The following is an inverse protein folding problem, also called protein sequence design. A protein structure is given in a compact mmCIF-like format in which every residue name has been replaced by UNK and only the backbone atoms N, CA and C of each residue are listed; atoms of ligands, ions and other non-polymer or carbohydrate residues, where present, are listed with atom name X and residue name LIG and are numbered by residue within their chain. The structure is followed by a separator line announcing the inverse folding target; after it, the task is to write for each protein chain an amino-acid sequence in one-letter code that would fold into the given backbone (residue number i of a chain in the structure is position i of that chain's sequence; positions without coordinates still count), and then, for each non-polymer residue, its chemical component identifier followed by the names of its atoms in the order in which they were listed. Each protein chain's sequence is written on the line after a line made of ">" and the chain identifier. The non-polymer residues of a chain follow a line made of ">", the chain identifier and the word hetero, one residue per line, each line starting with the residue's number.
data_IF_108771847065
#
_entry.id   IF_108771847065
#
_cell.length_a   1.000
_cell.length_b   1.000
_cell.length_c   1.000
_cell.angle_alpha   90.00
_cell.angle_beta   90.00
_cell.angle_gamma   90.00
#
_symmetry.space_group_name_H-M   'P 1'
#
loop_
_entity.id
_entity.type
_entity.pdbx_description
1 polymer ?
2 non-polymer ?
3 water ?
#
# COMPACT_ATOMS: atom_id res chain seq x y z
N UNK A 1 22.17 -21.56 24.28
CA UNK A 1 21.36 -21.72 23.06
C UNK A 1 21.64 -20.60 22.05
N UNK A 2 21.71 -20.92 20.77
CA UNK A 2 21.99 -19.88 19.77
C UNK A 2 20.80 -18.93 19.66
N UNK A 3 21.03 -17.76 19.07
CA UNK A 3 19.94 -16.83 18.77
C UNK A 3 18.83 -17.59 18.04
N UNK A 4 19.24 -18.40 17.05
CA UNK A 4 18.29 -19.22 16.27
C UNK A 4 17.60 -20.34 17.04
N UNK A 5 18.35 -21.03 17.91
CA UNK A 5 17.80 -22.08 18.77
C UNK A 5 16.80 -21.54 19.77
N UNK A 6 17.03 -20.32 20.27
CA UNK A 6 16.16 -19.68 21.26
C UNK A 6 14.79 -19.34 20.66
N UNK A 7 14.82 -18.75 19.46
CA UNK A 7 13.61 -18.46 18.69
C UNK A 7 12.78 -19.73 18.49
N UNK A 8 13.42 -20.82 18.07
CA UNK A 8 12.69 -22.07 17.88
C UNK A 8 12.11 -22.54 19.20
N UNK A 9 12.94 -22.57 20.24
CA UNK A 9 12.53 -23.00 21.58
C UNK A 9 11.30 -22.24 22.07
N UNK A 10 11.29 -20.93 21.91
CA UNK A 10 10.16 -20.12 22.36
C UNK A 10 8.93 -20.21 21.45
N UNK A 11 9.14 -20.59 20.19
CA UNK A 11 8.06 -20.69 19.21
C UNK A 11 7.49 -19.33 18.80
N UNK A 12 8.28 -18.29 19.04
CA UNK A 12 7.91 -16.89 18.79
C UNK A 12 9.12 -16.18 18.18
N UNK A 13 8.91 -15.36 17.16
CA UNK A 13 9.93 -14.42 16.68
C UNK A 13 9.50 -12.99 17.00
N UNK A 14 10.28 -12.33 17.85
CA UNK A 14 10.00 -10.96 18.26
C UNK A 14 10.63 -9.96 17.28
N UNK A 15 9.77 -9.11 16.73
CA UNK A 15 10.17 -8.14 15.72
C UNK A 15 9.78 -6.76 16.19
N UNK A 16 10.70 -5.81 16.08
CA UNK A 16 10.39 -4.42 16.38
C UNK A 16 10.39 -3.59 15.12
N UNK A 17 9.46 -2.64 15.05
CA UNK A 17 9.27 -1.82 13.87
C UNK A 17 8.75 -0.41 14.23
N UNK A 18 8.53 0.40 13.19
CA UNK A 18 8.00 1.74 13.30
C UNK A 18 6.49 1.72 13.18
N UNK A 19 5.84 2.64 13.89
CA UNK A 19 4.42 2.92 13.78
C UNK A 19 4.17 3.60 12.44
N UNK A 20 3.94 2.80 11.40
CA UNK A 20 3.89 3.32 10.05
C UNK A 20 3.19 2.35 9.10
N UNK A 21 2.29 2.87 8.25
CA UNK A 21 1.61 2.05 7.24
C UNK A 21 2.59 1.34 6.30
N UNK A 22 3.78 1.90 6.15
CA UNK A 22 4.82 1.32 5.29
C UNK A 22 5.41 0.09 5.95
N UNK A 23 5.47 0.10 7.27
CA UNK A 23 6.11 -0.98 8.01
C UNK A 23 5.06 -1.91 8.66
N UNK A 24 4.20 -1.36 9.50
CA UNK A 24 3.23 -2.18 10.21
C UNK A 24 1.99 -1.37 10.54
N UNK A 25 0.83 -1.88 10.14
CA UNK A 25 -0.43 -1.17 10.32
C UNK A 25 -1.53 -2.11 10.82
N UNK A 26 -2.21 -1.66 11.88
CA UNK A 26 -3.36 -2.37 12.45
C UNK A 26 -4.66 -1.71 12.03
N UNK A 27 -5.54 -2.52 11.46
CA UNK A 27 -6.85 -2.12 10.97
C UNK A 27 -7.81 -3.22 11.41
N UNK A 28 -9.10 -2.93 11.45
CA UNK A 28 -10.11 -3.95 11.78
C UNK A 28 -10.03 -5.19 10.86
N UNK A 29 -9.60 -4.97 9.62
CA UNK A 29 -9.50 -6.02 8.61
C UNK A 29 -8.24 -6.88 8.70
N UNK A 30 -7.42 -6.63 9.73
CA UNK A 30 -6.15 -7.34 9.89
C UNK A 30 -4.91 -6.47 9.82
N UNK A 31 -3.75 -7.11 9.77
CA UNK A 31 -2.47 -6.40 9.80
C UNK A 31 -1.82 -6.39 8.42
N UNK A 32 -1.32 -5.22 8.04
CA UNK A 32 -0.61 -5.03 6.77
C UNK A 32 0.70 -4.27 6.99
N UNK A 33 1.49 -4.18 5.94
CA UNK A 33 2.74 -3.44 5.96
C UNK A 33 3.77 -4.24 5.19
N UNK A 34 4.61 -3.53 4.45
CA UNK A 34 5.72 -4.16 3.73
C UNK A 34 6.56 -5.01 4.69
N UNK A 35 6.87 -4.44 5.84
CA UNK A 35 7.74 -5.12 6.78
C UNK A 35 6.98 -6.22 7.52
N UNK A 36 5.75 -5.93 7.92
CA UNK A 36 4.89 -6.94 8.55
C UNK A 36 4.76 -8.19 7.69
N UNK A 37 4.36 -8.04 6.43
CA UNK A 37 4.21 -9.19 5.53
C UNK A 37 5.55 -9.92 5.32
N UNK A 38 6.65 -9.17 5.26
CA UNK A 38 7.95 -9.78 5.00
C UNK A 38 8.41 -10.59 6.20
N UNK A 39 8.22 -10.03 7.40
CA UNK A 39 8.59 -10.65 8.68
C UNK A 39 7.69 -11.84 9.02
N UNK A 40 6.40 -11.71 8.70
CA UNK A 40 5.42 -12.79 8.92
C UNK A 40 5.83 -14.02 8.10
N UNK A 41 6.26 -13.78 6.86
CA UNK A 41 6.84 -14.81 6.00
C UNK A 41 8.10 -15.42 6.61
N UNK A 42 8.93 -14.59 7.21
CA UNK A 42 10.12 -15.09 7.88
C UNK A 42 9.76 -16.00 9.04
N UNK A 43 8.87 -15.54 9.93
CA UNK A 43 8.44 -16.35 11.06
C UNK A 43 7.91 -17.72 10.61
N UNK A 44 7.05 -17.72 9.60
CA UNK A 44 6.46 -18.95 9.06
C UNK A 44 7.48 -19.88 8.39
N UNK A 45 8.52 -19.30 7.77
CA UNK A 45 9.64 -20.08 7.25
C UNK A 45 10.26 -20.87 8.39
N UNK A 46 10.38 -20.22 9.55
CA UNK A 46 11.00 -20.82 10.74
C UNK A 46 10.02 -21.65 11.58
N UNK A 47 8.75 -21.62 11.16
CA UNK A 47 7.69 -22.35 11.85
C UNK A 47 7.45 -21.79 13.25
N UNK A 48 7.48 -20.47 13.36
CA UNK A 48 7.19 -19.79 14.64
C UNK A 48 6.14 -18.69 14.44
N UNK A 49 5.61 -18.17 15.55
CA UNK A 49 4.62 -17.10 15.52
C UNK A 49 5.34 -15.76 15.43
N UNK A 50 4.76 -14.82 14.71
CA UNK A 50 5.29 -13.46 14.65
C UNK A 50 4.71 -12.64 15.79
N UNK A 51 5.56 -11.97 16.56
CA UNK A 51 5.11 -11.00 17.54
C UNK A 51 5.74 -9.63 17.25
N UNK A 52 4.87 -8.67 16.98
CA UNK A 52 5.24 -7.33 16.56
C UNK A 52 5.27 -6.32 17.71
N UNK A 53 6.37 -5.58 17.82
CA UNK A 53 6.43 -4.41 18.69
C UNK A 53 6.68 -3.16 17.83
N UNK A 54 6.05 -2.06 18.19
CA UNK A 54 6.35 -0.79 17.53
C UNK A 54 7.09 0.10 18.52
N UNK A 55 8.12 0.79 18.03
CA UNK A 55 8.87 1.73 18.84
C UNK A 55 8.17 3.08 18.92
N UNK A 56 8.62 3.93 19.83
CA UNK A 56 8.16 5.32 19.90
C UNK A 56 8.85 6.11 18.79
N UNK A 57 10.15 5.85 18.64
CA UNK A 57 10.97 6.53 17.65
C UNK A 57 12.19 5.67 17.33
N UNK A 58 13.04 6.16 16.45
CA UNK A 58 14.18 5.41 15.95
C UNK A 58 15.27 5.11 16.98
N UNK A 59 15.51 6.04 17.90
CA UNK A 59 16.50 5.83 18.98
C UNK A 59 16.03 4.72 19.93
N UNK A 60 14.79 4.84 20.37
CA UNK A 60 14.17 3.81 21.19
C UNK A 60 14.10 2.46 20.43
N UNK A 61 13.90 2.50 19.11
CA UNK A 61 13.91 1.28 18.30
C UNK A 61 15.24 0.54 18.37
N UNK A 62 16.35 1.27 18.23
CA UNK A 62 17.67 0.64 18.32
C UNK A 62 18.06 0.26 19.76
N UNK A 63 17.56 1.04 20.72
CA UNK A 63 17.82 0.79 22.14
C UNK A 63 17.15 -0.49 22.63
N UNK A 64 15.95 -0.78 22.11
CA UNK A 64 15.23 -2.01 22.45
C UNK A 64 15.96 -3.23 21.92
N UNK A 65 16.50 -3.09 20.70
CA UNK A 65 17.21 -4.17 20.03
C UNK A 65 18.45 -4.66 20.80
N UNK A 66 19.19 -3.72 21.40
CA UNK A 66 20.37 -4.06 22.19
C UNK A 66 19.99 -4.45 23.61
N UNK A 67 18.73 -4.23 23.96
CA UNK A 67 18.21 -4.53 25.29
C UNK A 67 18.11 -6.04 25.51
N UNK A 68 18.69 -6.51 26.62
CA UNK A 68 18.66 -7.93 26.98
C UNK A 68 17.23 -8.46 27.10
N UNK A 69 16.96 -9.54 26.38
CA UNK A 69 15.62 -10.13 26.32
C UNK A 69 14.67 -9.44 25.36
N UNK A 70 15.18 -8.47 24.59
CA UNK A 70 14.35 -7.72 23.65
C UNK A 70 13.99 -8.45 22.37
N UNK A 71 13.61 -7.70 21.30
CA UNK A 71 13.27 -8.30 20.01
C UNK A 71 14.45 -8.95 19.31
N UNK A 72 14.18 -9.94 18.46
CA UNK A 72 15.22 -10.61 17.70
C UNK A 72 15.79 -9.70 16.61
N UNK A 73 14.91 -8.94 15.97
CA UNK A 73 15.32 -8.08 14.86
C UNK A 73 14.37 -6.88 14.69
N UNK A 74 14.87 -5.86 13.99
CA UNK A 74 14.08 -4.71 13.57
C UNK A 74 13.84 -4.77 12.06
N UNK A 75 12.58 -4.71 11.66
CA UNK A 75 12.18 -4.63 10.27
C UNK A 75 11.40 -3.33 10.08
N UNK A 76 12.07 -2.31 9.52
CA UNK A 76 11.52 -0.95 9.60
C UNK A 76 11.99 0.02 8.51
N UNK A 77 12.31 -0.50 7.32
CA UNK A 77 12.82 0.34 6.22
C UNK A 77 14.11 1.01 6.62
N UNK A 78 14.95 0.27 7.35
CA UNK A 78 16.16 0.85 7.90
C UNK A 78 17.26 0.87 6.86
N UNK A 79 17.97 2.00 6.86
CA UNK A 79 19.18 2.19 6.10
C UNK A 79 20.36 1.91 7.04
N UNK A 80 21.28 1.02 6.63
CA UNK A 80 22.50 0.66 7.36
C UNK A 80 23.19 1.86 8.02
N UNK A 81 23.57 1.68 9.30
CA UNK A 81 24.11 2.76 10.13
C UNK A 81 25.50 3.21 9.73
N UNK A 84 29.94 1.73 11.72
CA UNK A 84 30.63 0.95 12.76
C UNK A 84 30.11 1.23 14.16
N UNK A 85 28.92 0.70 14.44
CA UNK A 85 28.34 0.69 15.77
C UNK A 85 27.96 -0.76 16.07
N UNK A 86 28.95 -1.55 16.50
CA UNK A 86 28.76 -2.99 16.69
C UNK A 86 27.88 -3.34 17.90
N UNK A 87 27.06 -2.38 18.33
CA UNK A 87 25.94 -2.65 19.20
C UNK A 87 24.74 -3.05 18.32
N UNK A 88 24.88 -2.81 17.02
CA UNK A 88 23.86 -3.16 16.02
C UNK A 88 24.53 -3.65 14.71
N UNK A 89 23.93 -4.68 14.08
CA UNK A 89 24.39 -5.24 12.81
C UNK A 89 23.24 -5.25 11.79
N UNK A 90 23.59 -5.41 10.52
CA UNK A 90 22.61 -5.37 9.43
C UNK A 90 22.66 -6.56 8.47
N UNK A 91 21.48 -7.05 8.14
CA UNK A 91 21.32 -8.12 7.15
C UNK A 91 21.74 -7.63 5.75
N UNK A 92 21.83 -8.56 4.78
CA UNK A 92 21.84 -8.16 3.37
C UNK A 92 20.62 -7.27 3.10
N UNK A 93 20.76 -6.41 2.08
CA UNK A 93 19.74 -5.45 1.71
C UNK A 93 18.63 -6.09 0.87
N UNK A 94 17.42 -5.52 0.94
CA UNK A 94 16.28 -6.12 0.28
C UNK A 94 15.43 -5.16 -0.56
N UNK A 95 15.82 -3.89 -0.60
CA UNK A 95 15.14 -2.91 -1.46
C UNK A 95 16.03 -1.71 -1.74
N UNK A 96 16.07 -1.32 -3.00
CA UNK A 96 16.84 -0.19 -3.48
C UNK A 96 15.97 1.06 -3.42
N UNK A 97 16.36 2.00 -2.56
CA UNK A 97 15.66 3.28 -2.43
C UNK A 97 16.64 4.47 -2.49
N UNK A 98 16.10 5.66 -2.79
CA UNK A 98 16.90 6.88 -2.89
C UNK A 98 16.37 7.95 -1.94
N UNK A 99 17.26 8.49 -1.07
CA UNK A 99 16.79 9.60 -0.26
C UNK A 99 16.42 10.72 -1.21
N UNK A 100 15.29 11.38 -0.96
CA UNK A 100 14.85 12.49 -1.81
C UNK A 100 14.43 13.69 -0.96
N UNK A 101 14.96 14.86 -1.31
CA UNK A 101 14.55 16.12 -0.71
C UNK A 101 13.18 16.48 -1.25
N UNK A 102 12.23 16.77 -0.36
CA UNK A 102 10.84 16.96 -0.72
C UNK A 102 10.40 18.42 -0.49
N UNK A 103 9.72 19.00 -1.47
CA UNK A 103 9.28 20.38 -1.40
C UNK A 103 7.80 20.50 -1.77
N UNK A 104 7.27 21.71 -1.64
CA UNK A 104 5.87 21.96 -1.95
C UNK A 104 5.71 22.60 -3.31
N UNK A 105 4.94 21.95 -4.18
CA UNK A 105 4.64 22.48 -5.51
C UNK A 105 4.15 23.94 -5.44
N UNK A 106 4.77 24.80 -6.22
CA UNK A 106 4.43 26.22 -6.22
C UNK A 106 5.34 27.02 -5.31
N UNK A 107 6.52 26.46 -5.08
CA UNK A 107 7.58 27.12 -4.32
C UNK A 107 8.84 26.90 -5.12
N UNK A 108 9.89 27.69 -4.85
CA UNK A 108 11.16 27.52 -5.55
C UNK A 108 11.70 26.11 -5.32
N UNK A 109 11.92 25.37 -6.40
CA UNK A 109 12.48 24.03 -6.32
C UNK A 109 14.00 24.09 -6.13
N UNK A 110 14.48 23.64 -4.96
CA UNK A 110 15.93 23.52 -4.79
C UNK A 110 16.46 22.40 -5.69
N UNK A 111 17.63 22.62 -6.28
CA UNK A 111 18.17 21.73 -7.32
C UNK A 111 19.46 21.05 -6.90
N UNK A 112 20.12 21.63 -5.89
CA UNK A 112 21.40 21.10 -5.39
C UNK A 112 21.51 21.40 -3.89
N UNK A 113 22.41 20.68 -3.17
CA UNK A 113 22.52 20.82 -1.71
C UNK A 113 22.71 22.26 -1.23
N UNK A 114 23.46 23.06 -1.99
CA UNK A 114 23.66 24.48 -1.71
C UNK A 114 22.32 25.15 -1.34
N UNK A 115 21.28 24.83 -2.11
CA UNK A 115 19.93 25.37 -1.94
C UNK A 115 19.23 24.96 -0.65
N UNK A 116 19.76 23.96 0.05
CA UNK A 116 19.16 23.54 1.30
C UNK A 116 19.35 24.58 2.42
N UNK A 117 20.27 25.52 2.20
CA UNK A 117 20.60 26.55 3.21
C UNK A 117 19.44 27.54 3.35
N UNK A 118 19.09 27.85 4.60
CA UNK A 118 18.13 28.89 4.90
C UNK A 118 16.68 28.47 4.73
N UNK A 119 16.45 27.17 4.83
CA UNK A 119 15.10 26.61 4.73
C UNK A 119 14.62 26.09 6.09
N UNK A 120 13.31 26.01 6.27
CA UNK A 120 12.72 25.27 7.41
C UNK A 120 12.70 23.78 7.05
N UNK A 121 13.59 23.01 7.69
CA UNK A 121 13.74 21.57 7.40
C UNK A 121 13.54 20.72 8.64
N UNK A 122 12.79 19.64 8.48
CA UNK A 122 12.59 18.69 9.56
C UNK A 122 12.76 17.26 9.11
N UNK A 123 13.45 16.48 9.95
CA UNK A 123 13.63 15.05 9.73
C UNK A 123 13.46 14.31 11.07
N UNK A 124 13.36 12.99 11.02
CA UNK A 124 13.19 12.19 12.22
C UNK A 124 14.50 12.08 12.97
N UNK A 125 14.46 12.37 14.27
CA UNK A 125 15.61 12.23 15.17
C UNK A 125 16.06 10.76 15.19
N UNK A 126 17.33 10.51 14.85
CA UNK A 126 17.88 9.15 14.85
C UNK A 126 17.89 8.47 13.48
N UNK A 127 17.52 9.22 12.44
CA UNK A 127 17.47 8.67 11.08
C UNK A 127 18.78 8.85 10.31
N UNK A 128 18.96 8.04 9.28
CA UNK A 128 20.07 8.21 8.33
C UNK A 128 19.95 9.53 7.57
N UNK A 129 18.71 10.00 7.44
CA UNK A 129 18.45 11.28 6.80
C UNK A 129 19.03 12.41 7.62
N UNK A 130 18.80 12.37 8.93
CA UNK A 130 19.41 13.32 9.87
C UNK A 130 20.94 13.33 9.75
N UNK A 131 21.51 12.14 9.57
CA UNK A 131 22.96 11.99 9.49
C UNK A 131 23.53 12.58 8.19
N UNK A 132 22.79 12.43 7.09
CA UNK A 132 23.13 13.03 5.81
C UNK A 132 23.23 14.55 5.94
N UNK A 133 22.34 15.12 6.74
CA UNK A 133 22.29 16.57 6.86
C UNK A 133 23.38 17.09 7.81
N UNK A 134 23.77 16.26 8.78
CA UNK A 134 24.93 16.55 9.61
C UNK A 134 26.20 16.58 8.78
N UNK A 135 26.30 15.66 7.81
CA UNK A 135 27.43 15.66 6.87
C UNK A 135 27.49 16.92 6.02
N UNK A 136 26.35 17.32 5.49
CA UNK A 136 26.30 18.50 4.64
C UNK A 136 26.62 19.75 5.45
N UNK A 137 26.18 19.76 6.71
CA UNK A 137 26.43 20.89 7.60
C UNK A 137 27.93 21.10 7.80
N UNK A 138 28.68 20.01 7.90
CA UNK A 138 30.14 20.08 8.00
C UNK A 138 30.72 20.91 6.86
N UNK A 139 30.18 20.72 5.66
CA UNK A 139 30.57 21.47 4.48
C UNK A 139 29.96 22.88 4.47
N UNK A 140 28.68 22.99 4.83
CA UNK A 140 27.96 24.28 4.82
C UNK A 140 27.49 24.66 6.23
N UNK A 141 28.37 25.33 7.01
CA UNK A 141 28.17 25.54 8.45
C UNK A 141 26.90 26.28 8.86
N UNK A 142 26.27 26.99 7.94
CA UNK A 142 25.04 27.74 8.26
C UNK A 142 23.74 27.02 7.83
N UNK A 143 23.87 25.78 7.36
CA UNK A 143 22.71 24.91 7.12
C UNK A 143 21.97 24.64 8.42
N UNK A 144 20.66 24.86 8.43
CA UNK A 144 19.84 24.61 9.61
C UNK A 144 18.74 23.60 9.27
N UNK A 145 18.46 22.72 10.23
CA UNK A 145 17.42 21.70 10.12
C UNK A 145 17.12 21.24 11.53
N UNK A 146 15.97 20.61 11.72
CA UNK A 146 15.61 20.07 13.02
C UNK A 146 15.34 18.56 12.99
N UNK A 147 15.74 17.91 14.08
CA UNK A 147 15.48 16.49 14.29
C UNK A 147 14.33 16.35 15.29
N UNK A 148 13.40 15.47 14.97
CA UNK A 148 12.23 15.29 15.82
C UNK A 148 12.00 13.83 16.16
N UNK A 149 11.77 13.56 17.44
CA UNK A 149 11.48 12.22 17.91
C UNK A 149 9.99 12.04 18.15
N UNK A 150 9.20 13.08 17.86
CA UNK A 150 7.78 13.08 18.19
C UNK A 150 6.86 13.06 16.96
N UNK A 151 7.46 12.82 15.80
CA UNK A 151 6.69 12.68 14.57
C UNK A 151 7.19 11.49 13.78
N UNK A 152 6.38 11.03 12.82
CA UNK A 152 6.83 10.06 11.81
C UNK A 152 6.85 10.65 10.39
N UNK A 153 7.28 9.85 9.42
CA UNK A 153 7.41 10.25 8.00
C UNK A 153 6.13 10.85 7.40
N UNK A 154 4.98 10.28 7.80
CA UNK A 154 3.72 10.80 7.30
C UNK A 154 3.53 12.25 7.74
N UNK A 155 4.01 12.58 8.94
CA UNK A 155 3.83 13.92 9.51
C UNK A 155 4.73 14.95 8.80
N UNK A 156 6.00 14.58 8.59
CA UNK A 156 6.95 15.41 7.82
C UNK A 156 6.39 15.79 6.44
N UNK A 157 5.77 14.84 5.74
CA UNK A 157 5.18 15.13 4.44
C UNK A 157 3.94 16.02 4.52
N UNK A 158 3.11 15.83 5.55
CA UNK A 158 1.96 16.71 5.77
C UNK A 158 2.42 18.15 5.92
N UNK A 159 3.48 18.32 6.70
CA UNK A 159 4.00 19.65 6.99
C UNK A 159 4.48 20.38 5.74
N UNK A 160 5.16 19.66 4.85
CA UNK A 160 5.55 20.23 3.55
C UNK A 160 4.27 20.50 2.72
N UNK A 161 3.32 19.57 2.78
CA UNK A 161 2.08 19.66 2.00
C UNK A 161 1.29 20.95 2.28
N UNK A 162 1.17 21.30 3.57
CA UNK A 162 0.35 22.45 3.98
C UNK A 162 1.18 23.73 4.21
N UNK A 163 2.49 23.62 4.04
CA UNK A 163 3.40 24.76 4.18
C UNK A 163 3.85 25.06 5.61
N UNK A 164 3.67 24.11 6.52
CA UNK A 164 4.24 24.22 7.88
C UNK A 164 5.77 24.25 7.93
N UNK A 165 6.41 23.57 6.98
CA UNK A 165 7.86 23.60 6.80
C UNK A 165 8.10 23.72 5.31
N UNK A 166 9.33 23.98 4.88
CA UNK A 166 9.63 24.04 3.46
C UNK A 166 10.00 22.69 2.89
N UNK A 167 10.92 22.00 3.58
CA UNK A 167 11.49 20.75 3.08
C UNK A 167 11.51 19.62 4.11
N UNK A 168 11.52 18.40 3.58
CA UNK A 168 11.94 17.25 4.36
C UNK A 168 12.79 16.35 3.50
N UNK A 169 13.27 15.26 4.09
CA UNK A 169 14.12 14.26 3.43
C UNK A 169 13.63 12.87 3.79
N UNK A 170 13.15 12.13 2.78
CA UNK A 170 12.64 10.79 3.01
C UNK A 170 13.09 9.86 1.88
N UNK A 171 12.95 8.57 2.11
CA UNK A 171 13.25 7.57 1.09
C UNK A 171 12.13 7.54 0.04
N UNK A 172 12.53 7.29 -1.19
CA UNK A 172 11.66 7.37 -2.36
C UNK A 172 10.52 6.38 -2.38
N UNK A 173 10.67 5.26 -1.67
CA UNK A 173 9.60 4.28 -1.54
C UNK A 173 8.45 4.88 -0.76
N UNK A 174 8.79 5.59 0.31
CA UNK A 174 7.79 6.07 1.24
C UNK A 174 7.12 7.36 0.76
N UNK A 175 7.88 8.16 0.00
CA UNK A 175 7.28 9.26 -0.73
C UNK A 175 6.20 8.77 -1.70
N UNK A 176 6.54 7.80 -2.56
CA UNK A 176 5.57 7.15 -3.48
C UNK A 176 4.31 6.68 -2.75
N UNK A 177 4.52 6.02 -1.60
CA UNK A 177 3.43 5.55 -0.78
C UNK A 177 2.55 6.69 -0.27
N UNK A 178 3.15 7.85 -0.01
CA UNK A 178 2.44 8.94 0.65
C UNK A 178 1.87 9.97 -0.29
N UNK A 179 2.35 9.94 -1.51
CA UNK A 179 1.94 10.81 -2.58
C UNK A 179 0.45 10.89 -2.74
N UNK A 180 -0.24 9.78 -2.53
CA UNK A 180 -1.69 9.67 -2.70
C UNK A 180 -2.44 10.35 -1.55
N UNK A 181 -1.71 10.84 -0.55
CA UNK A 181 -2.33 11.63 0.54
C UNK A 181 -2.04 13.13 0.45
N UNK A 182 -0.96 13.49 -0.24
CA UNK A 182 -0.46 14.85 -0.15
C UNK A 182 -0.28 15.44 -1.55
N UNK A 183 -1.29 16.22 -2.00
CA UNK A 183 -1.33 16.63 -3.40
C UNK A 183 -0.24 17.61 -3.83
N UNK A 184 0.37 18.32 -2.87
CA UNK A 184 1.34 19.38 -3.20
C UNK A 184 2.81 18.97 -3.08
N UNK A 185 3.02 17.85 -2.42
CA UNK A 185 4.35 17.33 -2.16
C UNK A 185 4.98 16.85 -3.48
N UNK A 186 6.25 17.20 -3.68
CA UNK A 186 7.02 16.80 -4.87
C UNK A 186 8.49 16.53 -4.54
N UNK A 187 9.14 15.78 -5.42
CA UNK A 187 10.57 15.54 -5.27
C UNK A 187 11.26 16.79 -5.78
N UNK A 188 12.05 17.41 -4.91
CA UNK A 188 12.94 18.50 -5.32
C UNK A 188 14.14 17.91 -6.05
N UNK A 189 14.89 17.03 -5.38
CA UNK A 189 15.91 16.23 -6.06
C UNK A 189 16.30 15.00 -5.23
N UNK A 190 17.03 14.08 -5.85
CA UNK A 190 17.60 12.93 -5.17
C UNK A 190 18.84 13.39 -4.41
N UNK A 191 18.80 13.34 -3.09
CA UNK A 191 19.95 13.78 -2.27
C UNK A 191 20.74 12.57 -1.75
N UNK A 192 21.86 12.28 -2.40
CA UNK A 192 22.64 11.06 -2.12
C UNK A 192 22.22 9.90 -3.00
N UNK A 193 23.09 8.90 -3.12
CA UNK A 193 22.83 7.76 -4.03
C UNK A 193 21.92 6.65 -3.47
N UNK A 194 21.44 5.81 -4.38
CA UNK A 194 20.60 4.66 -4.07
C UNK A 194 21.28 3.70 -3.11
N UNK A 195 20.52 3.25 -2.11
CA UNK A 195 20.99 2.33 -1.09
C UNK A 195 19.90 1.31 -0.74
N UNK A 196 20.32 0.16 -0.24
CA UNK A 196 19.40 -0.90 0.12
C UNK A 196 18.93 -0.78 1.56
N UNK A 197 17.67 -1.13 1.80
CA UNK A 197 17.17 -1.24 3.15
C UNK A 197 17.67 -2.57 3.75
N UNK A 198 17.92 -2.58 5.06
CA UNK A 198 18.32 -3.81 5.76
C UNK A 198 17.59 -3.95 7.07
N UNK A 199 17.32 -5.19 7.47
CA UNK A 199 16.92 -5.47 8.84
C UNK A 199 18.11 -5.34 9.78
N UNK A 200 17.86 -4.88 11.00
CA UNK A 200 18.92 -4.75 11.97
C UNK A 200 18.78 -5.82 13.06
N UNK A 201 19.93 -6.30 13.55
CA UNK A 201 20.00 -7.31 14.61
C UNK A 201 20.94 -6.86 15.73
N UNK A 202 20.79 -7.41 16.95
CA UNK A 202 21.72 -6.96 17.99
C UNK A 202 23.18 -7.25 17.60
N UNK A 203 24.09 -6.40 18.09
CA UNK A 203 25.52 -6.59 17.83
C UNK A 203 26.05 -7.93 18.30
N UNK A 204 27.20 -8.35 17.79
CA UNK A 204 27.84 -9.55 18.30
C UNK A 204 28.25 -10.58 17.25
N UNK A 205 28.62 -11.76 17.72
CA UNK A 205 29.23 -12.75 16.84
C UNK A 205 28.36 -13.99 16.59
N UNK A 206 27.21 -14.07 17.25
CA UNK A 206 26.25 -15.17 16.99
C UNK A 206 25.55 -14.90 15.66
N UNK A 207 25.87 -15.72 14.68
CA UNK A 207 25.37 -15.53 13.33
C UNK A 207 24.35 -16.59 12.93
N UNK A 208 23.73 -17.24 13.90
CA UNK A 208 22.77 -18.30 13.57
C UNK A 208 21.49 -17.74 12.96
N UNK A 209 20.94 -16.69 13.58
CA UNK A 209 19.75 -16.06 13.04
C UNK A 209 20.05 -15.18 11.83
N UNK A 210 21.13 -14.39 11.90
CA UNK A 210 21.54 -13.56 10.76
C UNK A 210 21.65 -14.36 9.44
N UNK A 211 22.29 -15.52 9.53
CA UNK A 211 22.40 -16.41 8.37
C UNK A 211 21.05 -16.80 7.80
N UNK A 212 20.06 -17.00 8.66
CA UNK A 212 18.71 -17.37 8.22
C UNK A 212 17.97 -16.21 7.59
N UNK A 213 18.19 -15.02 8.14
CA UNK A 213 17.62 -13.81 7.59
C UNK A 213 18.13 -13.62 6.16
N UNK A 214 19.46 -13.70 5.99
CA UNK A 214 20.07 -13.57 4.67
C UNK A 214 19.64 -14.63 3.66
N UNK A 215 19.63 -15.89 4.08
CA UNK A 215 19.08 -16.96 3.25
C UNK A 215 17.63 -16.70 2.85
N UNK A 216 16.82 -16.20 3.79
CA UNK A 216 15.39 -15.90 3.54
C UNK A 216 15.20 -14.75 2.56
N UNK A 217 15.88 -13.63 2.81
CA UNK A 217 15.82 -12.48 1.91
C UNK A 217 16.31 -12.83 0.51
N UNK A 218 17.35 -13.66 0.42
CA UNK A 218 17.83 -14.11 -0.89
C UNK A 218 16.86 -15.06 -1.59
N UNK A 219 16.12 -15.83 -0.81
CA UNK A 219 15.04 -16.66 -1.35
C UNK A 219 13.92 -15.74 -1.87
N UNK A 220 13.66 -14.67 -1.13
CA UNK A 220 12.63 -13.72 -1.45
C UNK A 220 12.84 -13.05 -2.82
N UNK A 221 14.10 -12.69 -3.13
CA UNK A 221 14.46 -12.10 -4.44
C UNK A 221 14.39 -13.13 -5.58
N UNK A 222 14.65 -14.40 -5.26
CA UNK A 222 14.48 -15.49 -6.23
C UNK A 222 13.04 -15.63 -6.73
N UNK A 223 12.07 -15.49 -5.83
CA UNK A 223 10.66 -15.79 -6.15
C UNK A 223 9.79 -14.57 -6.41
N UNK A 224 10.37 -13.36 -6.38
CA UNK A 224 9.62 -12.12 -6.67
C UNK A 224 8.77 -11.57 -5.54
N UNK A 225 8.99 -12.07 -4.32
CA UNK A 225 8.23 -11.64 -3.16
C UNK A 225 8.43 -10.16 -2.84
N UNK A 226 9.70 -9.76 -2.76
CA UNK A 226 10.06 -8.38 -2.51
C UNK A 226 9.48 -7.42 -3.54
N UNK A 227 9.51 -7.82 -4.81
CA UNK A 227 8.89 -7.02 -5.87
C UNK A 227 7.37 -6.91 -5.73
N UNK A 228 6.68 -8.01 -5.39
CA UNK A 228 5.23 -7.99 -5.15
C UNK A 228 4.86 -7.07 -3.99
N UNK A 229 5.61 -7.17 -2.89
CA UNK A 229 5.42 -6.31 -1.74
C UNK A 229 5.67 -4.83 -2.06
N UNK A 230 6.74 -4.57 -2.83
CA UNK A 230 7.03 -3.24 -3.38
C UNK A 230 5.86 -2.66 -4.19
N UNK A 231 5.28 -3.46 -5.08
CA UNK A 231 4.17 -2.97 -5.91
C UNK A 231 2.98 -2.56 -5.03
N UNK A 232 2.68 -3.37 -4.03
CA UNK A 232 1.54 -3.15 -3.17
C UNK A 232 1.65 -1.86 -2.36
N UNK A 233 2.72 -1.74 -1.60
CA UNK A 233 2.88 -0.61 -0.67
C UNK A 233 3.48 0.60 -1.35
N UNK A 234 4.41 0.36 -2.27
CA UNK A 234 5.24 1.46 -2.77
C UNK A 234 5.03 1.76 -4.25
N UNK A 235 4.08 1.06 -4.87
CA UNK A 235 3.92 1.11 -6.32
C UNK A 235 2.99 2.20 -6.81
N UNK A 236 2.31 2.89 -5.89
CA UNK A 236 1.23 3.83 -6.25
C UNK A 236 1.52 4.74 -7.46
N UNK A 237 2.65 5.43 -7.44
CA UNK A 237 3.00 6.38 -8.50
C UNK A 237 3.34 5.62 -9.80
N UNK A 238 4.00 4.49 -9.66
CA UNK A 238 4.38 3.68 -10.84
C UNK A 238 3.19 3.09 -11.58
N UNK A 239 2.18 2.62 -10.83
CA UNK A 239 1.02 1.94 -11.43
C UNK A 239 -0.10 2.89 -11.87
N UNK A 240 -0.42 3.87 -11.02
CA UNK A 240 -1.46 4.87 -11.30
C UNK A 240 -0.96 6.08 -12.10
N UNK A 241 0.35 6.17 -12.31
CA UNK A 241 0.97 7.31 -13.00
C UNK A 241 1.13 8.47 -12.04
N UNK A 242 2.08 9.37 -12.31
CA UNK A 242 2.23 10.53 -11.43
C UNK A 242 0.95 11.34 -11.27
N UNK A 243 0.26 11.62 -12.38
CA UNK A 243 -0.89 12.52 -12.32
C UNK A 243 -2.02 11.88 -11.54
N UNK A 244 -2.23 10.58 -11.77
CA UNK A 244 -3.17 9.77 -11.00
C UNK A 244 -2.91 9.78 -9.50
N UNK A 245 -1.65 9.76 -9.11
CA UNK A 245 -1.26 9.75 -7.70
C UNK A 245 -1.70 11.01 -6.98
N UNK A 246 -1.20 12.16 -7.43
CA UNK A 246 -1.45 13.44 -6.75
C UNK A 246 -2.91 13.91 -6.91
N UNK A 247 -3.53 13.50 -8.01
CA UNK A 247 -4.94 13.76 -8.29
C UNK A 247 -5.88 13.03 -7.31
N UNK A 248 -5.49 11.82 -6.94
CA UNK A 248 -6.22 11.05 -5.95
C UNK A 248 -6.14 11.75 -4.59
N UNK A 249 -4.94 12.22 -4.23
CA UNK A 249 -4.70 12.96 -2.98
C UNK A 249 -5.63 14.16 -2.90
N UNK A 250 -5.73 14.84 -4.03
CA UNK A 250 -6.61 15.99 -4.17
C UNK A 250 -8.06 15.56 -4.01
N UNK A 251 -8.46 14.48 -4.70
CA UNK A 251 -9.85 14.00 -4.63
C UNK A 251 -10.23 13.47 -3.25
N UNK A 252 -9.29 12.80 -2.58
CA UNK A 252 -9.43 12.37 -1.19
C UNK A 252 -9.71 13.55 -0.25
N UNK A 253 -9.00 14.65 -0.49
CA UNK A 253 -9.12 15.88 0.28
C UNK A 253 -10.39 16.65 -0.08
N UNK A 254 -10.60 16.88 -1.36
CA UNK A 254 -11.69 17.73 -1.85
C UNK A 254 -13.03 17.04 -2.03
N UNK A 255 -13.04 15.82 -2.54
CA UNK A 255 -14.29 15.16 -2.97
C UNK A 255 -14.90 14.21 -1.95
N UNK A 256 -14.10 13.28 -1.42
CA UNK A 256 -14.60 12.25 -0.49
C UNK A 256 -15.41 12.75 0.72
N UNK A 257 -14.95 13.82 1.42
CA UNK A 257 -15.71 14.21 2.63
C UNK A 257 -17.19 14.56 2.38
N UNK A 258 -17.56 14.87 1.14
CA UNK A 258 -18.97 15.06 0.78
C UNK A 258 -19.80 13.77 0.80
N UNK A 259 -19.14 12.63 0.60
CA UNK A 259 -19.83 11.36 0.37
C UNK A 259 -19.38 10.26 1.32
N UNK A 260 -18.47 10.59 2.24
CA UNK A 260 -17.94 9.61 3.20
C UNK A 260 -19.04 9.00 4.07
N UNK A 261 -19.96 9.84 4.54
CA UNK A 261 -21.03 9.41 5.44
C UNK A 261 -22.05 8.48 4.77
N UNK A 262 -22.33 8.71 3.50
CA UNK A 262 -23.17 7.80 2.72
C UNK A 262 -22.51 6.42 2.56
N UNK A 263 -21.21 6.41 2.31
CA UNK A 263 -20.48 5.17 2.13
C UNK A 263 -20.53 4.36 3.41
N UNK A 264 -20.33 5.03 4.54
CA UNK A 264 -20.35 4.38 5.86
C UNK A 264 -21.71 3.79 6.18
N UNK A 265 -22.75 4.56 5.89
CA UNK A 265 -24.12 4.13 6.13
C UNK A 265 -24.49 2.91 5.26
N UNK A 266 -24.08 2.94 3.99
CA UNK A 266 -24.28 1.79 3.09
C UNK A 266 -23.48 0.58 3.57
N UNK A 267 -22.26 0.83 4.03
CA UNK A 267 -21.36 -0.21 4.51
C UNK A 267 -21.84 -0.94 5.76
N UNK A 268 -22.35 -0.17 6.72
CA UNK A 268 -22.85 -0.70 7.98
C UNK A 268 -24.06 -1.61 7.77
N UNK A 269 -25.00 -1.14 6.96
CA UNK A 269 -26.27 -1.82 6.72
C UNK A 269 -26.11 -3.06 5.83
N UNK A 270 -24.90 -3.26 5.32
CA UNK A 270 -24.63 -4.35 4.40
C UNK A 270 -23.45 -5.22 4.82
N UNK A 271 -22.97 -5.03 6.05
CA UNK A 271 -21.79 -5.72 6.59
C UNK A 271 -20.57 -5.69 5.68
N UNK A 272 -20.47 -4.62 4.91
CA UNK A 272 -19.45 -4.50 3.88
C UNK A 272 -18.57 -3.31 4.20
N UNK A 273 -17.26 -3.52 4.13
CA UNK A 273 -16.31 -2.46 4.39
C UNK A 273 -16.58 -1.24 3.51
N UNK A 274 -16.83 -0.10 4.14
CA UNK A 274 -17.17 1.13 3.39
C UNK A 274 -16.02 1.61 2.48
N UNK A 275 -14.79 1.30 2.87
CA UNK A 275 -13.63 1.71 2.07
C UNK A 275 -13.57 0.94 0.75
N UNK A 276 -14.15 -0.26 0.73
CA UNK A 276 -14.24 -1.04 -0.50
C UNK A 276 -15.29 -0.43 -1.43
N UNK A 277 -16.37 0.06 -0.83
CA UNK A 277 -17.40 0.76 -1.57
C UNK A 277 -16.90 2.09 -2.13
N UNK A 278 -16.19 2.87 -1.30
CA UNK A 278 -15.59 4.13 -1.72
C UNK A 278 -14.59 3.93 -2.88
N UNK A 279 -13.78 2.88 -2.78
CA UNK A 279 -12.85 2.46 -3.83
C UNK A 279 -13.53 2.19 -5.17
N UNK A 280 -14.71 1.55 -5.15
CA UNK A 280 -15.46 1.34 -6.38
C UNK A 280 -15.93 2.70 -6.94
N UNK A 281 -16.38 3.58 -6.06
CA UNK A 281 -16.86 4.89 -6.48
C UNK A 281 -15.74 5.69 -7.11
N UNK A 282 -14.53 5.58 -6.59
CA UNK A 282 -13.39 6.29 -7.19
C UNK A 282 -13.06 5.78 -8.57
N UNK A 283 -12.98 4.46 -8.71
CA UNK A 283 -12.71 3.83 -10.01
C UNK A 283 -13.79 4.15 -11.03
N UNK A 284 -15.04 4.24 -10.57
CA UNK A 284 -16.14 4.47 -11.49
C UNK A 284 -16.28 5.93 -11.91
N UNK A 285 -16.22 6.84 -10.96
CA UNK A 285 -16.52 8.24 -11.27
C UNK A 285 -15.53 9.27 -10.68
N UNK A 286 -14.49 8.78 -10.01
CA UNK A 286 -13.56 9.68 -9.33
C UNK A 286 -14.30 10.52 -8.25
N UNK A 287 -15.31 9.91 -7.62
CA UNK A 287 -16.17 10.58 -6.61
C UNK A 287 -16.82 11.84 -7.14
N UNK A 288 -17.58 11.69 -8.21
CA UNK A 288 -18.28 12.80 -8.85
C UNK A 288 -19.71 12.36 -9.10
N UNK A 289 -20.67 12.95 -8.37
CA UNK A 289 -22.07 12.47 -8.43
C UNK A 289 -22.72 12.73 -9.78
N UNK A 290 -22.29 13.81 -10.45
CA UNK A 290 -22.85 14.22 -11.72
C UNK A 290 -22.28 13.47 -12.90
N UNK A 291 -21.22 12.70 -12.66
CA UNK A 291 -20.53 11.98 -13.73
C UNK A 291 -21.50 11.14 -14.58
N UNK A 292 -21.41 11.34 -15.89
CA UNK A 292 -22.12 10.51 -16.85
C UNK A 292 -21.10 10.03 -17.86
N UNK A 293 -21.31 8.81 -18.35
CA UNK A 293 -20.54 8.33 -19.50
C UNK A 293 -21.45 8.51 -20.71
N UNK A 294 -20.97 8.16 -21.89
CA UNK A 294 -21.88 8.06 -23.02
C UNK A 294 -22.06 6.58 -23.38
N UNK A 295 -22.07 5.73 -22.36
CA UNK A 295 -22.22 4.27 -22.53
C UNK A 295 -23.40 3.70 -21.73
N UNK A 296 -24.22 4.57 -21.15
CA UNK A 296 -25.42 4.13 -20.41
C UNK A 296 -25.25 3.95 -18.91
N UNK A 297 -24.14 4.45 -18.37
CA UNK A 297 -23.87 4.45 -16.93
C UNK A 297 -23.61 5.87 -16.43
N UNK A 298 -24.08 6.14 -15.23
CA UNK A 298 -24.23 7.50 -14.75
C UNK A 298 -24.19 7.51 -13.22
N UNK A 299 -23.60 8.56 -12.67
CA UNK A 299 -23.56 8.77 -11.24
C UNK A 299 -22.32 8.25 -10.52
N UNK A 300 -22.26 8.56 -9.23
CA UNK A 300 -21.13 8.20 -8.39
C UNK A 300 -20.69 6.72 -8.52
N UNK A 301 -21.64 5.78 -8.44
CA UNK A 301 -21.30 4.37 -8.54
C UNK A 301 -21.42 3.82 -9.96
N UNK A 302 -21.71 4.72 -10.90
CA UNK A 302 -21.93 4.40 -12.32
C UNK A 302 -22.93 3.27 -12.53
N UNK A 303 -24.21 3.58 -12.38
CA UNK A 303 -25.28 2.60 -12.57
C UNK A 303 -25.97 2.73 -13.94
N UNK A 304 -26.43 1.61 -14.48
CA UNK A 304 -27.35 1.62 -15.62
C UNK A 304 -28.72 2.02 -15.10
N UNK A 305 -29.58 2.46 -16.01
CA UNK A 305 -30.96 2.76 -15.66
C UNK A 305 -31.65 1.54 -15.06
N UNK A 306 -31.39 0.37 -15.64
CA UNK A 306 -32.00 -0.90 -15.22
C UNK A 306 -31.65 -1.25 -13.76
N UNK A 307 -30.37 -1.21 -13.42
CA UNK A 307 -29.90 -1.49 -12.07
C UNK A 307 -30.45 -0.44 -11.12
N UNK A 308 -30.44 0.82 -11.54
CA UNK A 308 -31.04 1.91 -10.74
C UNK A 308 -32.49 1.62 -10.31
N UNK A 309 -33.31 1.19 -11.26
CA UNK A 309 -34.73 0.92 -10.97
C UNK A 309 -34.92 -0.33 -10.10
N UNK A 310 -34.14 -1.36 -10.35
CA UNK A 310 -34.26 -2.59 -9.58
C UNK A 310 -33.92 -2.33 -8.12
N UNK A 311 -33.04 -1.35 -7.88
CA UNK A 311 -32.53 -1.03 -6.54
C UNK A 311 -33.37 -0.01 -5.79
N UNK A 312 -34.32 0.62 -6.48
CA UNK A 312 -35.16 1.67 -5.87
C UNK A 312 -34.53 3.05 -5.95
N UNK A 313 -33.60 3.22 -6.89
CA UNK A 313 -32.99 4.51 -7.15
C UNK A 313 -33.84 5.29 -8.17
N UNK A 314 -34.36 6.44 -7.74
CA UNK A 314 -35.15 7.32 -8.63
C UNK A 314 -34.29 8.42 -9.27
N UNK A 315 -33.04 8.55 -8.84
CA UNK A 315 -32.10 9.53 -9.39
C UNK A 315 -30.65 9.06 -9.25
N UNK A 316 -30.03 8.68 -10.35
CA UNK A 316 -28.64 8.19 -10.33
C UNK A 316 -27.60 9.25 -9.98
N UNK A 317 -27.91 10.51 -10.23
CA UNK A 317 -27.01 11.65 -9.95
C UNK A 317 -27.16 12.19 -8.52
N UNK A 318 -28.04 11.55 -7.75
CA UNK A 318 -28.10 11.78 -6.32
C UNK A 318 -27.01 10.92 -5.71
N UNK A 319 -26.04 11.54 -5.00
CA UNK A 319 -24.91 10.79 -4.45
C UNK A 319 -25.37 9.65 -3.55
N UNK A 320 -26.14 9.98 -2.51
CA UNK A 320 -26.65 9.01 -1.54
C UNK A 320 -27.33 7.81 -2.19
N UNK A 321 -28.20 8.09 -3.16
CA UNK A 321 -28.93 7.04 -3.86
C UNK A 321 -28.03 6.19 -4.77
N UNK A 322 -27.06 6.82 -5.43
CA UNK A 322 -26.10 6.08 -6.25
C UNK A 322 -25.22 5.17 -5.38
N UNK A 323 -24.78 5.69 -4.26
CA UNK A 323 -23.96 4.92 -3.32
C UNK A 323 -24.75 3.72 -2.75
N UNK A 324 -26.02 3.93 -2.42
CA UNK A 324 -26.86 2.87 -1.87
C UNK A 324 -27.14 1.76 -2.85
N UNK A 325 -27.44 2.15 -4.10
CA UNK A 325 -27.82 1.19 -5.14
C UNK A 325 -26.64 0.38 -5.66
N UNK A 326 -25.53 1.06 -5.91
CA UNK A 326 -24.29 0.40 -6.31
C UNK A 326 -23.74 -0.48 -5.21
N UNK A 327 -23.91 -0.06 -3.97
CA UNK A 327 -23.49 -0.84 -2.80
C UNK A 327 -24.34 -2.10 -2.63
N UNK A 328 -25.68 -1.95 -2.67
CA UNK A 328 -26.58 -3.11 -2.60
C UNK A 328 -26.28 -4.05 -3.77
N UNK A 329 -26.02 -3.46 -4.93
CA UNK A 329 -25.76 -4.23 -6.15
C UNK A 329 -24.50 -5.05 -6.03
N UNK A 330 -23.43 -4.45 -5.51
CA UNK A 330 -22.19 -5.21 -5.33
C UNK A 330 -22.41 -6.41 -4.41
N UNK A 331 -23.06 -6.17 -3.28
CA UNK A 331 -23.40 -7.21 -2.31
C UNK A 331 -24.29 -8.30 -2.95
N UNK A 332 -25.27 -7.90 -3.75
CA UNK A 332 -26.09 -8.85 -4.49
C UNK A 332 -25.26 -9.78 -5.37
N UNK A 333 -24.46 -9.19 -6.26
CA UNK A 333 -23.54 -9.93 -7.13
C UNK A 333 -22.69 -10.93 -6.33
N UNK A 334 -22.07 -10.45 -5.27
CA UNK A 334 -21.18 -11.24 -4.44
C UNK A 334 -21.95 -12.39 -3.77
N UNK A 335 -23.20 -12.11 -3.41
CA UNK A 335 -24.04 -13.14 -2.80
C UNK A 335 -24.44 -14.24 -3.78
N UNK A 336 -24.62 -13.87 -5.04
CA UNK A 336 -25.02 -14.83 -6.09
C UNK A 336 -23.89 -15.73 -6.57
N UNK A 337 -22.65 -15.43 -6.19
CA UNK A 337 -21.53 -16.27 -6.61
C UNK A 337 -21.67 -17.66 -6.03
N UNK A 338 -21.26 -18.68 -6.78
CA UNK A 338 -21.25 -20.06 -6.27
C UNK A 338 -20.70 -20.16 -4.84
N UNK A 339 -21.35 -20.98 -4.02
CA UNK A 339 -20.89 -21.34 -2.67
C UNK A 339 -19.40 -21.67 -2.58
N UNK A 340 -18.84 -22.27 -3.64
CA UNK A 340 -17.45 -22.73 -3.63
C UNK A 340 -16.41 -21.59 -3.50
N UNK A 341 -16.77 -20.36 -3.86
CA UNK A 341 -15.82 -19.26 -3.75
C UNK A 341 -15.77 -18.65 -2.35
N UNK A 342 -14.63 -18.83 -1.66
CA UNK A 342 -14.44 -18.28 -0.31
C UNK A 342 -13.87 -16.87 -0.35
N UNK A 343 -14.22 -16.08 0.67
CA UNK A 343 -13.52 -14.84 0.97
C UNK A 343 -12.08 -15.21 1.32
N UNK A 344 -11.08 -14.36 0.97
CA UNK A 344 -11.24 -13.03 0.38
C UNK A 344 -11.48 -13.00 -1.13
N UNK A 345 -11.20 -14.09 -1.83
CA UNK A 345 -11.39 -14.18 -3.29
C UNK A 345 -12.77 -13.78 -3.73
N UNK A 346 -13.77 -14.14 -2.92
CA UNK A 346 -15.17 -13.89 -3.25
C UNK A 346 -15.40 -12.41 -3.61
N UNK A 347 -14.97 -11.50 -2.74
CA UNK A 347 -15.02 -10.04 -3.04
C UNK A 347 -14.32 -9.65 -4.35
N UNK A 348 -13.13 -10.20 -4.62
CA UNK A 348 -12.39 -9.87 -5.84
C UNK A 348 -13.11 -10.44 -7.07
N UNK A 349 -13.76 -11.58 -6.91
CA UNK A 349 -14.66 -12.09 -7.94
C UNK A 349 -15.84 -11.15 -8.14
N UNK A 350 -16.43 -10.67 -7.05
CA UNK A 350 -17.58 -9.78 -7.12
C UNK A 350 -17.22 -8.47 -7.82
N UNK A 351 -16.00 -7.98 -7.59
CA UNK A 351 -15.53 -6.76 -8.24
C UNK A 351 -15.47 -6.94 -9.75
N UNK A 352 -14.97 -8.10 -10.18
CA UNK A 352 -14.89 -8.45 -11.60
C UNK A 352 -16.30 -8.53 -12.21
N UNK A 353 -17.24 -9.13 -11.46
CA UNK A 353 -18.61 -9.26 -11.95
C UNK A 353 -19.33 -7.91 -12.03
N UNK A 354 -19.00 -7.00 -11.12
CA UNK A 354 -19.53 -5.64 -11.14
C UNK A 354 -19.21 -4.93 -12.47
N UNK A 355 -18.03 -5.22 -13.01
CA UNK A 355 -17.54 -4.60 -14.23
C UNK A 355 -17.89 -5.39 -15.50
N UNK A 356 -17.78 -6.72 -15.43
CA UNK A 356 -17.95 -7.54 -16.64
C UNK A 356 -19.25 -8.37 -16.68
N UNK A 357 -19.92 -8.52 -15.54
CA UNK A 357 -21.12 -9.35 -15.48
C UNK A 357 -20.80 -10.82 -15.29
N UNK A 358 -21.75 -11.52 -14.67
CA UNK A 358 -21.53 -12.88 -14.22
C UNK A 358 -21.42 -13.90 -15.32
N UNK A 359 -21.99 -13.59 -16.48
CA UNK A 359 -21.95 -14.49 -17.63
C UNK A 359 -20.54 -14.64 -18.20
N UNK A 360 -19.89 -13.52 -18.49
CA UNK A 360 -18.51 -13.56 -18.97
C UNK A 360 -17.56 -14.09 -17.90
N UNK A 361 -17.86 -13.79 -16.64
CA UNK A 361 -17.01 -14.21 -15.53
C UNK A 361 -17.08 -15.74 -15.36
N UNK A 362 -18.28 -16.29 -15.53
CA UNK A 362 -18.45 -17.73 -15.61
C UNK A 362 -17.52 -18.34 -16.66
N UNK A 363 -17.48 -17.73 -17.85
CA UNK A 363 -16.66 -18.23 -18.97
C UNK A 363 -15.18 -18.28 -18.58
N UNK A 364 -14.71 -17.23 -17.92
CA UNK A 364 -13.34 -17.18 -17.38
C UNK A 364 -13.12 -18.28 -16.33
N UNK A 365 -14.13 -18.53 -15.49
CA UNK A 365 -14.09 -19.64 -14.52
C UNK A 365 -14.06 -21.00 -15.19
N UNK A 366 -14.91 -21.19 -16.19
CA UNK A 366 -14.92 -22.41 -16.99
C UNK A 366 -13.58 -22.61 -17.71
N UNK A 367 -13.04 -21.54 -18.28
CA UNK A 367 -11.72 -21.58 -18.92
C UNK A 367 -10.56 -21.99 -17.99
N UNK A 368 -10.48 -21.40 -16.79
CA UNK A 368 -9.47 -21.81 -15.79
C UNK A 368 -9.52 -23.31 -15.49
N UNK A 369 -10.74 -23.79 -15.30
CA UNK A 369 -11.06 -25.20 -15.08
C UNK A 369 -10.55 -26.11 -16.21
N UNK A 370 -10.82 -25.69 -17.45
CA UNK A 370 -10.29 -26.36 -18.64
C UNK A 370 -8.76 -26.43 -18.64
N UNK A 371 -8.12 -25.45 -18.00
CA UNK A 371 -6.64 -25.34 -18.00
C UNK A 371 -5.99 -25.98 -16.78
N UNK A 372 -6.78 -26.68 -15.97
CA UNK A 372 -6.28 -27.34 -14.78
C UNK A 372 -6.03 -26.39 -13.62
N UNK A 373 -6.56 -25.16 -13.73
CA UNK A 373 -6.47 -24.18 -12.64
C UNK A 373 -7.69 -24.30 -11.72
N UNK A 374 -7.75 -23.46 -10.68
CA UNK A 374 -8.84 -23.51 -9.70
C UNK A 374 -9.82 -22.37 -9.97
N UNK A 375 -11.07 -22.70 -10.37
CA UNK A 375 -12.03 -21.64 -10.73
C UNK A 375 -12.56 -20.83 -9.54
N UNK A 376 -12.24 -21.25 -8.32
CA UNK A 376 -12.62 -20.53 -7.11
C UNK A 376 -11.47 -19.71 -6.51
N UNK A 377 -10.37 -19.67 -7.24
CA UNK A 377 -9.22 -18.87 -6.80
C UNK A 377 -9.04 -17.69 -7.74
N UNK A 378 -9.05 -16.49 -7.17
CA UNK A 378 -9.01 -15.26 -7.96
C UNK A 378 -7.76 -15.13 -8.83
N UNK A 379 -6.59 -15.39 -8.25
CA UNK A 379 -5.32 -15.35 -8.97
C UNK A 379 -5.33 -16.26 -10.22
N UNK A 380 -6.05 -17.37 -10.14
CA UNK A 380 -6.18 -18.29 -11.27
C UNK A 380 -7.07 -17.71 -12.36
N UNK A 381 -8.27 -17.27 -11.97
CA UNK A 381 -9.25 -16.75 -12.93
C UNK A 381 -8.76 -15.46 -13.59
N UNK A 382 -8.08 -14.63 -12.81
CA UNK A 382 -7.46 -13.40 -13.27
C UNK A 382 -6.49 -13.57 -14.46
N UNK A 383 -5.85 -14.75 -14.56
CA UNK A 383 -5.03 -15.11 -15.73
C UNK A 383 -5.93 -15.39 -16.93
N UNK A 384 -7.17 -15.81 -16.67
CA UNK A 384 -8.08 -16.19 -17.76
C UNK A 384 -8.86 -15.00 -18.32
N UNK A 385 -9.07 -13.97 -17.52
CA UNK A 385 -9.88 -12.84 -17.92
C UNK A 385 -9.35 -12.08 -19.15
N UNK A 386 -8.03 -11.82 -19.22
CA UNK A 386 -7.56 -11.11 -20.41
C UNK A 386 -7.83 -11.91 -21.71
N UNK A 387 -7.87 -13.24 -21.61
CA UNK A 387 -8.06 -14.10 -22.77
C UNK A 387 -9.42 -13.96 -23.45
N UNK A 388 -10.42 -13.49 -22.71
CA UNK A 388 -11.77 -13.31 -23.25
C UNK A 388 -11.78 -12.35 -24.43
N UNK A 389 -10.70 -11.57 -24.55
CA UNK A 389 -10.51 -10.62 -25.63
C UNK A 389 -9.71 -11.20 -26.80
N UNK A 390 -9.29 -12.46 -26.71
CA UNK A 390 -8.48 -13.09 -27.76
C UNK A 390 -9.22 -14.19 -28.52
N UNK A 391 -9.27 -14.25 -29.80
CA UNK A 391 -10.08 -15.19 -30.61
C UNK A 391 -9.80 -16.68 -30.39
N UNK A 392 -8.51 -17.01 -30.29
CA UNK A 392 -8.25 -18.44 -30.05
C UNK A 392 -8.99 -18.93 -28.81
N UNK A 393 -9.33 -17.99 -27.93
CA UNK A 393 -10.00 -18.33 -26.68
C UNK A 393 -11.50 -18.07 -26.72
N UNK A 394 -11.91 -16.86 -27.13
CA UNK A 394 -13.30 -16.48 -26.96
C UNK A 394 -14.27 -17.24 -27.90
N UNK A 395 -13.75 -17.75 -29.01
CA UNK A 395 -14.56 -18.53 -29.96
C UNK A 395 -14.98 -19.84 -29.33
N UNK A 396 -14.23 -20.26 -28.32
CA UNK A 396 -14.56 -21.45 -27.55
C UNK A 396 -15.42 -21.15 -26.31
N UNK A 397 -16.01 -19.95 -26.22
CA UNK A 397 -16.82 -19.64 -25.03
C UNK A 397 -18.31 -19.45 -25.33
N UNK A 398 -19.15 -19.70 -24.34
CA UNK A 398 -20.58 -19.50 -24.51
C UNK A 398 -20.91 -18.06 -24.86
N UNK A 399 -20.25 -17.13 -24.18
CA UNK A 399 -20.64 -15.73 -24.22
C UNK A 399 -19.76 -14.85 -25.11
N UNK A 400 -18.63 -15.39 -25.55
CA UNK A 400 -17.78 -14.73 -26.52
C UNK A 400 -16.87 -13.62 -26.01
N UNK A 401 -16.64 -12.64 -26.90
CA UNK A 401 -15.70 -11.57 -26.68
C UNK A 401 -16.12 -10.66 -25.52
N UNK A 402 -15.20 -10.40 -24.61
CA UNK A 402 -15.38 -9.36 -23.60
C UNK A 402 -14.03 -8.71 -23.33
N UNK A 403 -14.03 -7.48 -22.81
CA UNK A 403 -12.79 -6.75 -22.53
C UNK A 403 -12.25 -7.13 -21.14
N UNK A 404 -11.71 -8.34 -21.05
CA UNK A 404 -11.30 -8.92 -19.77
C UNK A 404 -10.05 -8.31 -19.18
N UNK A 405 -9.21 -7.75 -20.05
CA UNK A 405 -8.01 -7.01 -19.64
C UNK A 405 -8.38 -5.78 -18.84
N UNK A 406 -9.44 -5.10 -19.29
CA UNK A 406 -10.01 -3.97 -18.57
C UNK A 406 -10.57 -4.41 -17.21
N UNK A 407 -11.14 -5.61 -17.16
CA UNK A 407 -11.72 -6.10 -15.94
C UNK A 407 -10.62 -6.38 -14.93
N UNK A 408 -9.49 -6.90 -15.41
CA UNK A 408 -8.31 -7.08 -14.56
C UNK A 408 -7.86 -5.73 -13.98
N UNK A 409 -7.69 -4.71 -14.84
CA UNK A 409 -7.34 -3.33 -14.47
C UNK A 409 -8.29 -2.80 -13.37
N UNK A 410 -9.60 -3.00 -13.59
CA UNK A 410 -10.65 -2.61 -12.65
C UNK A 410 -10.43 -3.15 -11.25
N UNK A 411 -10.18 -4.45 -11.17
CA UNK A 411 -10.08 -5.11 -9.87
C UNK A 411 -8.77 -4.73 -9.15
N UNK A 412 -7.69 -4.60 -9.91
CA UNK A 412 -6.41 -4.16 -9.35
C UNK A 412 -6.54 -2.75 -8.75
N UNK A 413 -7.00 -1.80 -9.58
CA UNK A 413 -7.17 -0.42 -9.15
C UNK A 413 -8.04 -0.28 -7.90
N UNK A 414 -9.21 -0.94 -7.89
CA UNK A 414 -10.12 -0.88 -6.74
C UNK A 414 -9.43 -1.38 -5.48
N UNK A 415 -8.80 -2.55 -5.59
CA UNK A 415 -8.01 -3.13 -4.51
C UNK A 415 -6.90 -2.19 -4.01
N UNK A 416 -6.25 -1.49 -4.94
CA UNK A 416 -5.28 -0.45 -4.58
C UNK A 416 -5.93 0.77 -3.91
N UNK A 417 -7.02 1.30 -4.49
CA UNK A 417 -7.75 2.38 -3.83
C UNK A 417 -8.22 1.93 -2.43
N UNK A 418 -8.64 0.67 -2.32
CA UNK A 418 -9.07 0.09 -1.05
C UNK A 418 -7.94 0.10 -0.02
N UNK A 419 -6.78 -0.43 -0.40
CA UNK A 419 -5.57 -0.37 0.39
C UNK A 419 -5.27 1.07 0.83
N UNK A 420 -5.25 1.99 -0.13
CA UNK A 420 -4.94 3.40 0.14
C UNK A 420 -5.86 3.99 1.23
N UNK A 421 -7.17 3.72 1.12
CA UNK A 421 -8.16 4.26 2.06
C UNK A 421 -8.03 3.66 3.45
N UNK A 422 -7.63 2.39 3.50
CA UNK A 422 -7.31 1.67 4.72
C UNK A 422 -6.11 2.25 5.48
N UNK A 423 -5.09 2.71 4.75
CA UNK A 423 -3.82 3.18 5.33
C UNK A 423 -3.80 4.66 5.69
N UNK A 424 -4.92 5.35 5.44
CA UNK A 424 -5.06 6.73 5.88
C UNK A 424 -4.86 6.83 7.39
N UNK A 425 -4.06 7.81 7.81
CA UNK A 425 -3.92 8.12 9.23
C UNK A 425 -4.34 9.57 9.49
N UNK A 426 -4.55 9.92 10.75
CA UNK A 426 -5.00 11.27 11.14
C UNK A 426 -4.27 11.78 12.38
#
# INVERSE_FOLDING_TARGET
>A
PTALERVQKEGVLRVITRNSPATYFQDRNGETGFEYELAKRFAERLGVELKIETADNLDDLYAQLSREGGPALAAAGLTPGREDDASVRYSHTYLDVTPQIIYRNGQQRPTRPEDLVGKRIMVLKGSSHAEQLAELKKQYPELKYEESDAVEVVDLLRMVDVGDIDLTLVDSNELAMNQVYFPNVRVAFDFGEARGLAWALPGGDDDSLMNEVNAFLDQAKKEGLLQRLKDRYYGHVDVLGYVGAYTFAQHLQQRLPRYESHFKQSGKQLDTDWRLLAAIGYQESLWQPGATSKTGVRGLMMLTNRTAQAMGVSNRLDPKQSIQGGSKYFVQIRSELPESIKEPDRSWFALAAYNIGGAHLEDARKMAEKEGLNPNKWLDVKKMLPRLAQKQWYAKTRYGYARGGETVHFVQNVRRYYDILTWVTQPQ
#
